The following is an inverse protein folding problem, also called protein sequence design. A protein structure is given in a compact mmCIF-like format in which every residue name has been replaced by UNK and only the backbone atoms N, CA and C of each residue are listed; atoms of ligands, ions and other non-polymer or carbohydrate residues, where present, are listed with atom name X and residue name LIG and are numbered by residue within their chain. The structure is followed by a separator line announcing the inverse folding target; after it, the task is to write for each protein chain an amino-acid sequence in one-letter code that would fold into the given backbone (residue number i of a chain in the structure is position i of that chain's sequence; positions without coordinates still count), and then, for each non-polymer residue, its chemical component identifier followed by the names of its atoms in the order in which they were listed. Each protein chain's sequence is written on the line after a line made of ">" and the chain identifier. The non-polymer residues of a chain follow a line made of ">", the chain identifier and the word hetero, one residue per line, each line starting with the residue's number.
data_IF_520770520892
#
_entry.id   IF_520770520892
#
_cell.length_a   1.000
_cell.length_b   1.000
_cell.length_c   1.000
_cell.angle_alpha   90.00
_cell.angle_beta   90.00
_cell.angle_gamma   90.00
#
_symmetry.space_group_name_H-M   'P 1'
#
loop_
_entity.id
_entity.type
_entity.pdbx_description
1 polymer ?
#
# COMPACT_ATOMS: atom_id res chain seq x y z
N UNK A 1 12.95 -5.24 17.88
CA UNK A 1 12.70 -6.35 16.39
C UNK A 1 14.04 -5.90 16.19
N UNK A 2 14.69 -6.97 14.89
CA UNK A 2 15.50 -6.65 14.01
C UNK A 2 14.66 -5.79 13.09
N UNK A 3 15.01 -4.37 12.42
CA UNK A 3 14.99 -3.37 11.80
C UNK A 3 14.67 -4.23 10.51
N UNK A 4 15.32 -5.12 9.57
CA UNK A 4 15.05 -5.89 8.41
C UNK A 4 13.43 -6.54 8.59
N UNK A 5 13.01 -6.91 10.14
CA UNK A 5 12.16 -7.78 10.62
C UNK A 5 10.77 -6.27 10.27
N UNK A 6 10.91 -5.85 10.46
CA UNK A 6 10.29 -4.10 10.50
C UNK A 6 9.87 -3.99 8.83
N UNK A 7 11.33 -3.75 8.44
CA UNK A 7 11.12 -3.77 6.33
C UNK A 7 10.48 -5.12 5.89
N UNK A 8 10.51 -5.95 5.91
CA UNK A 8 9.87 -7.24 5.32
C UNK A 8 8.36 -7.24 5.71
N UNK A 9 7.56 -6.80 6.92
CA UNK A 9 6.68 -6.58 7.24
C UNK A 9 5.81 -5.63 6.84
N UNK A 10 6.38 -4.63 7.17
CA UNK A 10 6.00 -3.31 6.55
C UNK A 10 6.17 -3.43 5.33
N UNK A 11 6.45 -3.67 3.87
CA UNK A 11 6.52 -4.11 2.56
C UNK A 11 5.47 -5.40 2.02
N UNK A 12 5.26 -6.56 3.46
CA UNK A 12 4.35 -7.58 3.15
C UNK A 12 2.75 -6.82 3.11
N UNK A 13 2.81 -6.25 4.30
CA UNK A 13 1.41 -5.30 4.90
C UNK A 13 1.14 -4.10 3.64
N UNK A 14 1.76 -3.76 3.30
CA UNK A 14 1.82 -2.68 1.78
C UNK A 14 1.32 -3.63 0.78
N UNK A 15 1.71 -4.50 0.30
CA UNK A 15 1.09 -5.25 -0.47
C UNK A 15 -0.04 -6.32 -0.39
N UNK A 16 -0.09 -6.51 1.28
CA UNK A 16 -1.40 -7.11 1.48
C UNK A 16 -2.76 -5.98 1.21
N UNK A 17 -2.29 -4.57 1.64
CA UNK A 17 -3.42 -3.45 1.58
C UNK A 17 -3.49 -3.20 -0.11
N UNK A 18 -2.75 -3.15 -1.34
CA UNK A 18 -2.99 -3.03 -2.47
C UNK A 18 -3.77 -4.45 -3.27
N UNK A 19 -3.87 -5.05 -2.53
CA UNK A 19 -4.32 -6.39 -3.12
C UNK A 19 -6.03 -6.60 -2.44
N UNK A 20 -6.77 -6.00 -1.01
CA UNK A 20 -7.31 -5.65 -0.77
C UNK A 20 -8.06 -4.49 -1.52
N UNK A 21 -7.13 -3.15 -1.88
CA UNK A 21 -7.69 -2.29 -2.47
C UNK A 21 -8.43 -2.90 -3.96
N UNK A 22 -7.71 -3.33 -4.89
CA UNK A 22 -7.64 -4.01 -6.17
C UNK A 22 -8.83 -5.16 -6.15
N UNK A 23 -9.26 -5.61 -4.89
CA UNK A 23 -10.45 -6.36 -4.55
C UNK A 23 -11.95 -5.62 -4.31
N UNK A 24 -11.63 -4.61 -3.69
CA UNK A 24 -12.75 -4.40 -2.80
C UNK A 24 -12.85 -2.66 -3.58
N UNK A 25 -12.40 -2.22 -4.50
CA UNK A 25 -12.19 -0.43 -5.22
C UNK A 25 -13.07 -0.98 -6.34
N UNK A 26 -12.84 -1.82 -7.35
CA UNK A 26 -13.57 -1.79 -8.56
C UNK A 26 -15.01 -2.24 -8.47
N UNK A 27 -15.63 -3.25 -7.17
CA UNK A 27 -16.71 -3.25 -7.38
C UNK A 27 -17.74 -1.96 -6.71
N UNK A 28 -16.99 -1.21 -6.24
CA UNK A 28 -17.81 0.24 -5.21
C UNK A 28 -17.47 1.41 -6.30
N UNK A 29 -16.75 1.40 -7.10
CA UNK A 29 -16.67 2.44 -8.52
C UNK A 29 -17.19 1.60 -9.76
N UNK A 30 -17.93 0.40 -9.73
CA UNK A 30 -18.48 -0.23 -10.93
C UNK A 30 -18.88 0.94 -12.20
N UNK A 31 -19.07 2.33 -12.47
CA UNK A 31 -19.20 2.86 -13.27
C UNK A 31 -17.89 3.10 -13.95
N UNK A 32 -16.42 3.56 -13.35
CA UNK A 32 -15.19 3.63 -13.51
C UNK A 32 -14.48 2.76 -13.08
N UNK A 33 -14.44 1.46 -13.31
CA UNK A 33 -13.86 0.44 -12.58
C UNK A 33 -12.35 0.34 -13.38
N UNK A 34 -11.96 1.43 -14.58
CA UNK A 34 -10.21 1.85 -14.85
C UNK A 34 -9.99 2.60 -14.23
N UNK A 35 -10.79 3.72 -13.48
CA UNK A 35 -10.23 4.62 -12.85
C UNK A 35 -9.95 4.21 -11.64
N UNK A 36 -10.40 2.84 -10.90
CA UNK A 36 -11.04 2.36 -9.67
C UNK A 36 -9.44 1.59 -9.60
N UNK A 37 -8.78 1.02 -10.58
CA UNK A 37 -6.99 0.33 -10.63
C UNK A 37 -6.57 1.81 -9.89
N UNK A 38 -6.03 2.61 -11.35
CA UNK A 38 -5.41 4.03 -10.95
C UNK A 38 -5.52 4.49 -9.80
N UNK A 39 -6.47 5.08 -9.50
CA UNK A 39 -6.91 5.29 -7.89
C UNK A 39 -5.99 4.51 -6.77
N UNK A 40 -6.88 2.94 -6.86
CA UNK A 40 -5.87 2.17 -5.90
C UNK A 40 -4.26 2.34 -6.19
N UNK A 41 -3.64 2.20 -7.39
CA UNK A 41 -2.45 2.56 -7.47
C UNK A 41 -1.89 3.67 -6.55
N UNK A 42 -2.41 4.66 -7.19
CA UNK A 42 -1.82 5.76 -6.86
C UNK A 42 -1.96 6.10 -5.03
N UNK A 43 -2.90 5.25 -4.18
CA UNK A 43 -3.11 5.01 -2.93
C UNK A 43 -1.82 4.20 -2.24
N UNK A 44 -1.94 3.08 -3.18
CA UNK A 44 -0.32 2.10 -2.75
C UNK A 44 0.45 2.68 -2.94
N UNK A 45 1.17 3.58 -3.88
CA UNK A 45 2.27 4.00 -3.88
C UNK A 45 2.30 5.26 -2.79
N UNK A 46 1.68 5.94 -2.64
CA UNK A 46 1.62 6.94 -1.45
C UNK A 46 1.78 5.93 0.00
N UNK A 47 0.90 4.83 0.24
CA UNK A 47 1.19 4.28 1.44
C UNK A 47 2.70 3.52 1.55
N UNK A 48 3.45 3.33 0.54
CA UNK A 48 4.44 2.58 0.18
C UNK A 48 5.55 3.75 0.34
N UNK A 49 5.46 4.84 -0.24
CA UNK A 49 6.13 5.97 0.50
C UNK A 49 5.82 6.75 1.65
N UNK A 50 5.37 6.54 2.20
CA UNK A 50 5.09 6.76 3.70
C UNK A 50 5.25 5.74 4.31
N UNK A 51 5.06 4.64 4.41
CA UNK A 51 5.41 3.34 5.19
C UNK A 51 7.37 3.59 4.95
N UNK A 52 7.89 3.60 3.86
CA UNK A 52 9.11 3.46 3.72
C UNK A 52 9.84 4.82 4.55
N UNK A 53 9.22 5.82 4.31
CA UNK A 53 9.76 7.41 5.45
C UNK A 53 9.66 6.74 7.07
N UNK A 54 8.43 5.97 7.40
CA UNK A 54 8.08 6.08 8.56
C UNK A 54 9.44 4.81 9.26
N UNK A 55 9.81 4.19 8.47
CA UNK A 55 10.67 3.14 8.48
C UNK A 55 12.27 3.91 8.60
N UNK A 56 12.45 4.90 7.94
CA UNK A 56 13.95 5.89 7.46
C UNK A 56 13.96 6.79 8.87
N UNK A 57 12.93 6.98 9.60
CA UNK A 57 12.67 7.65 10.84
C UNK A 57 13.08 7.18 12.17
N UNK A 58 12.59 5.77 11.98
CA UNK A 58 13.16 4.41 13.27
C UNK A 58 14.39 4.28 13.04
N UNK A 59 15.12 4.27 11.88
CA UNK A 59 16.45 3.79 11.99
C UNK A 59 17.39 4.64 11.87
N UNK A 60 17.18 5.89 11.46
CA UNK A 60 18.12 7.61 11.41
C UNK A 60 17.71 7.92 13.39
#
# INVERSE_FOLDING_TARGET
>A
MNIRILEVVTAIASLALFIALLILLPPVMAEFQGLAYLLALVVFILTLSAAGSALDKRVA
#
